data_IF_844017869803
#
_entry.id   IF_844017869803
#
_cell.length_a   1.000
_cell.length_b   1.000
_cell.length_c   1.000
_cell.angle_alpha   90.00
_cell.angle_beta   90.00
_cell.angle_gamma   90.00
#
_symmetry.space_group_name_H-M   'P 1'
#
loop_
_entity.id
_entity.type
_entity.pdbx_description
1 polymer ?
#
# COMPACT_ATOMS: atom_id res chain seq x y z
N UNK A 1 -10.66 0.50 -7.60
CA UNK A 1 -11.67 1.56 -6.86
C UNK A 1 -12.17 0.78 -5.57
N UNK A 2 -13.02 -0.47 -6.44
CA UNK A 2 -13.69 -1.26 -5.35
C UNK A 2 -13.18 -1.73 -4.40
N UNK A 3 -12.00 -2.40 -4.91
CA UNK A 3 -11.02 -3.29 -3.97
C UNK A 3 -10.28 -2.75 -2.91
N UNK A 4 -10.21 -1.75 -2.51
CA UNK A 4 -9.60 -0.89 -1.39
C UNK A 4 -10.79 0.19 -1.18
N UNK A 5 -12.61 -0.65 -0.98
CA UNK A 5 -13.47 0.05 -0.44
C UNK A 5 -13.50 -0.25 1.00
N UNK A 6 -12.73 0.28 2.21
CA UNK A 6 -13.09 0.20 3.14
C UNK A 6 -14.09 1.14 4.18
N UNK A 7 -13.85 2.06 3.68
CA UNK A 7 -14.61 3.26 4.51
C UNK A 7 -14.11 4.13 5.72
N UNK A 8 -12.68 3.53 6.03
CA UNK A 8 -12.34 4.21 6.80
C UNK A 8 -10.72 4.58 6.72
N UNK A 9 -9.91 5.79 8.17
CA UNK A 9 -9.06 5.86 7.79
C UNK A 9 -7.98 4.68 8.65
N UNK A 10 -7.00 3.53 8.04
CA UNK A 10 -6.73 2.49 8.53
C UNK A 10 -5.34 3.20 9.56
N UNK A 11 -5.03 4.36 9.34
CA UNK A 11 -3.56 4.74 9.66
C UNK A 11 -4.32 5.26 11.19
N UNK A 12 -5.29 5.86 11.52
CA UNK A 12 -5.35 5.67 12.71
C UNK A 12 -6.13 4.69 13.92
N UNK A 13 -5.09 4.95 14.79
CA UNK A 13 -5.60 3.33 15.70
C UNK A 13 -7.04 4.00 16.24
N UNK A 14 -7.66 2.98 16.80
CA UNK A 14 -9.16 3.20 17.09
C UNK A 14 -8.77 1.80 18.25
N UNK A 15 -9.14 1.88 19.06
CA UNK A 15 -9.18 1.03 20.10
C UNK A 15 -9.54 -0.32 20.30
N UNK A 16 -10.73 -0.48 19.40
CA UNK A 16 -11.30 -1.12 19.13
C UNK A 16 -10.91 -1.90 17.29
N UNK A 17 -10.19 -1.57 17.20
CA UNK A 17 -9.50 -2.11 15.87
C UNK A 17 -8.66 -3.26 16.06
N UNK A 18 -9.11 -4.37 15.62
CA UNK A 18 -8.96 -5.69 15.52
C UNK A 18 -7.38 -5.61 14.61
N UNK A 19 -6.40 -6.51 15.08
CA UNK A 19 -4.94 -6.45 14.46
C UNK A 19 -5.30 -6.96 13.21
N UNK A 20 -4.62 -7.21 12.04
CA UNK A 20 -4.13 -7.76 11.20
C UNK A 20 -5.49 -6.85 10.03
N UNK A 21 -5.55 -5.73 9.55
CA UNK A 21 -5.97 -5.05 8.51
C UNK A 21 -5.30 -5.52 7.40
N UNK A 22 -4.90 -5.52 6.73
CA UNK A 22 -4.27 -6.11 5.34
C UNK A 22 -4.77 -7.71 5.29
N UNK A 23 -5.09 -8.96 5.90
CA UNK A 23 -5.56 -9.75 5.75
C UNK A 23 -7.26 -9.76 6.05
N UNK A 24 -8.03 -8.87 6.42
CA UNK A 24 -9.00 -8.84 6.46
C UNK A 24 -10.16 -7.21 5.96
N UNK A 25 -8.89 -6.64 5.14
CA UNK A 25 -9.28 -5.87 4.53
C UNK A 25 -9.85 -6.31 3.21
N UNK A 26 -9.31 -7.05 2.23
CA UNK A 26 -10.54 -7.53 0.94
C UNK A 26 -11.76 -8.14 1.90
N UNK A 27 -12.13 -8.63 2.69
CA UNK A 27 -13.45 -9.11 2.92
C UNK A 27 -14.41 -7.73 3.56
N UNK A 28 -13.80 -6.83 3.93
CA UNK A 28 -14.51 -5.71 4.42
C UNK A 28 -14.76 -4.63 3.09
N UNK A 29 -13.81 -4.86 2.21
CA UNK A 29 -13.86 -4.33 1.00
C UNK A 29 -15.07 -4.51 -0.12
N UNK A 30 -15.19 -5.99 -0.20
CA UNK A 30 -16.14 -6.95 -0.64
C UNK A 30 -17.28 -6.53 -0.30
N UNK A 31 -17.79 -6.42 1.50
CA UNK A 31 -18.86 -6.54 2.41
C UNK A 31 -19.53 -4.93 1.62
N UNK A 32 -19.09 -4.11 1.87
CA UNK A 32 -18.67 -2.75 1.25
C UNK A 32 -19.58 -2.18 -0.38
N UNK A 33 -19.06 -2.81 -1.07
CA UNK A 33 -19.22 -3.30 -2.15
C UNK A 33 -20.14 -3.56 -2.42
N UNK A 34 -20.94 -4.73 -1.85
CA UNK A 34 -21.82 -5.70 -2.30
C UNK A 34 -23.18 -4.81 -1.65
N UNK A 35 -22.91 -4.22 -0.45
CA UNK A 35 -23.91 -3.19 -0.39
C UNK A 35 -24.50 -2.05 -0.75
N UNK A 36 -23.24 -1.57 -1.33
CA UNK A 36 -23.60 -0.16 -2.30
C UNK A 36 -23.69 -0.71 -4.25
N UNK A 37 -23.28 -1.80 -4.71
CA UNK A 37 -23.47 -2.17 -5.53
C UNK A 37 -23.60 -3.25 -6.29
N UNK A 38 -24.50 -4.16 -7.62
CA UNK A 38 -24.54 -4.89 -8.00
C UNK A 38 -23.26 -5.58 -8.38
N UNK A 39 -22.64 -6.90 -7.97
CA UNK A 39 -21.01 -7.24 -8.56
C UNK A 39 -21.69 -8.69 -8.96
N UNK A 40 -21.07 -9.41 -9.93
CA UNK A 40 -20.78 -9.85 -10.58
C UNK A 40 -19.76 -11.41 -9.87
N UNK A 41 -19.47 -12.87 -9.86
CA UNK A 41 -19.21 -13.85 -9.36
C UNK A 41 -17.59 -13.23 -9.73
N UNK A 42 -17.15 -12.74 -11.15
CA UNK A 42 -15.85 -12.34 -11.50
C UNK A 42 -15.39 -10.79 -10.44
N UNK A 43 -16.53 -9.92 -10.36
CA UNK A 43 -15.75 -8.81 -9.68
C UNK A 43 -15.54 -9.34 -7.75
N UNK A 44 -16.46 -10.05 -7.64
CA UNK A 44 -16.22 -10.19 -6.72
C UNK A 44 -15.08 -11.17 -5.61
N UNK A 45 -14.69 -11.90 -6.88
CA UNK A 45 -13.28 -12.73 -6.95
C UNK A 45 -12.40 -12.05 -6.86
N UNK A 46 -12.26 -10.58 -7.61
CA UNK A 46 -11.13 -10.28 -7.46
C UNK A 46 -11.31 -8.68 -6.40
N UNK A 47 -12.15 -8.61 -5.77
CA UNK A 47 -12.14 -7.41 -4.57
C UNK A 47 -11.77 -8.69 -3.28
N UNK A 48 -12.12 -9.63 -3.17
CA UNK A 48 -11.74 -10.44 -2.34
C UNK A 48 -10.30 -10.82 -2.39
N UNK A 49 -9.67 -11.41 -3.35
CA UNK A 49 -8.19 -11.95 -3.54
C UNK A 49 -7.29 -10.54 -4.13
N UNK A 50 -7.50 -9.29 -4.25
CA UNK A 50 -6.48 -8.43 -5.03
C UNK A 50 -5.11 -8.27 -3.74
N UNK A 51 -5.75 -8.70 -2.74
CA UNK A 51 -4.44 -8.74 -1.29
C UNK A 51 -3.53 -9.95 -1.83
N UNK A 52 -3.71 -10.81 -2.91
CA UNK A 52 -2.44 -11.90 -2.97
C UNK A 52 -1.27 -11.08 -3.17
N UNK A 53 -0.20 -11.83 -2.83
CA UNK A 53 0.30 -12.79 -1.95
C UNK A 53 0.04 -12.70 -0.24
N UNK A 54 -0.26 -11.48 0.39
CA UNK A 54 -0.39 -11.09 1.33
C UNK A 54 -1.66 -12.27 2.08
N UNK A 55 -2.66 -12.51 1.58
CA UNK A 55 -3.83 -13.56 1.31
C UNK A 55 -2.81 -14.23 0.83
N UNK A 56 -3.27 -15.71 1.32
CA UNK A 56 -2.63 -17.18 0.74
C UNK A 56 -3.33 -17.68 -0.37
N UNK A 57 -5.02 -17.90 -0.36
CA UNK A 57 -5.09 -17.85 -1.85
C UNK A 57 -5.24 -17.10 -3.08
N UNK A 58 -4.88 -17.19 -3.97
CA UNK A 58 -4.85 -16.98 -5.25
C UNK A 58 -6.01 -16.14 -5.95
N UNK A 59 -6.18 -15.02 -6.95
CA UNK A 59 -7.07 -14.89 -7.62
C UNK A 59 -7.43 -16.68 -8.46
N UNK A 60 -8.78 -16.69 -9.07
CA UNK A 60 -8.74 -17.22 -9.95
C UNK A 60 -9.21 -16.66 -11.54
N UNK A 61 -9.33 -15.37 -11.51
CA UNK A 61 -9.43 -14.75 -12.76
C UNK A 61 -7.90 -13.72 -13.06
N UNK A 62 -7.49 -13.83 -14.11
CA UNK A 62 -6.25 -13.54 -14.52
C UNK A 62 -6.45 -11.73 -13.83
N UNK A 63 -7.36 -11.08 -14.46
CA UNK A 63 -7.95 -9.91 -14.23
C UNK A 63 -7.34 -9.53 -12.23
N UNK A 64 -7.54 -10.39 -12.08
CA UNK A 64 -7.33 -10.24 -10.64
C UNK A 64 -5.69 -9.92 -9.92
N UNK A 65 -4.81 -10.86 -10.30
CA UNK A 65 -3.79 -10.94 -10.77
C UNK A 65 -2.83 -9.51 -11.46
N UNK A 66 -3.94 -8.78 -12.34
CA UNK A 66 -3.33 -7.48 -13.01
C UNK A 66 -3.06 -6.56 -11.70
N UNK A 67 -5.01 -6.81 -10.81
CA UNK A 67 -5.27 -6.02 -10.04
C UNK A 67 -4.35 -5.97 -9.00
N UNK A 68 -4.11 -7.28 -8.84
CA UNK A 68 -3.16 -7.42 -7.08
C UNK A 68 -1.72 -6.71 -7.69
N UNK A 69 -1.21 -7.07 -8.86
CA UNK A 69 0.58 -6.42 -8.83
C UNK A 69 0.04 -4.94 -9.32
N UNK A 70 -0.59 -4.04 -10.01
CA UNK A 70 -0.78 -3.22 -9.93
C UNK A 70 -0.93 -2.19 -8.68
N UNK A 71 -1.89 -2.92 -7.59
CA UNK A 71 -2.49 -2.08 -6.54
C UNK A 71 -0.66 -2.51 -5.79
N UNK A 72 0.09 -3.13 -5.51
CA UNK A 72 1.00 -3.00 -5.14
C UNK A 72 2.00 -2.21 -5.44
N UNK A 73 1.99 -2.20 -6.77
CA UNK A 73 2.80 -1.50 -7.49
C UNK A 73 3.41 0.26 -7.36
N UNK A 74 1.40 0.32 -6.79
CA UNK A 74 1.39 1.70 -6.49
C UNK A 74 2.01 1.86 -5.25
N UNK A 75 1.54 1.14 -4.29
CA UNK A 75 1.95 1.27 -2.96
C UNK A 75 3.30 1.46 -2.90
N UNK A 76 4.01 0.30 -3.45
CA UNK A 76 5.49 0.91 -3.18
C UNK A 76 6.07 2.18 -3.63
N UNK A 77 5.59 2.52 -5.01
CA UNK A 77 6.02 3.27 -5.24
C UNK A 77 5.74 5.12 -4.51
N UNK A 78 3.95 4.89 -4.01
CA UNK A 78 3.99 6.25 -3.14
C UNK A 78 4.92 6.10 -1.47
N UNK A 79 5.22 4.36 -1.29
CA UNK A 79 6.04 4.39 0.19
C UNK A 79 7.72 5.10 -0.43
N UNK A 80 7.97 4.60 -1.90
CA UNK A 80 9.44 5.08 -2.04
C UNK A 80 9.48 6.32 -2.12
N UNK A 81 8.68 6.88 -2.85
CA UNK A 81 8.55 8.62 -2.95
C UNK A 81 8.25 9.18 -1.45
N UNK A 82 7.44 8.59 -0.49
CA UNK A 82 7.25 9.27 0.77
C UNK A 82 9.25 8.95 1.30
N UNK A 83 9.35 7.73 1.38
CA UNK A 83 10.71 7.66 2.14
C UNK A 83 11.79 8.52 1.30
N UNK A 84 11.74 8.63 0.02
CA UNK A 84 12.91 9.65 -0.76
C UNK A 84 12.94 11.31 0.20
N UNK A 85 11.55 11.68 0.33
CA UNK A 85 11.16 13.24 0.63
C UNK A 85 11.48 13.03 1.87
N UNK A 86 11.41 11.90 2.57
CA UNK A 86 11.83 12.22 4.27
C UNK A 86 12.94 12.29 4.65
N UNK A 87 13.62 10.97 3.58
CA UNK A 87 15.54 11.42 3.83
C UNK A 87 16.03 12.89 2.92
N UNK A 88 15.76 12.90 2.33
CA UNK A 88 16.61 14.27 1.39
C UNK A 88 16.14 15.43 2.29
N UNK A 89 14.97 15.49 2.98
CA UNK A 89 14.47 16.58 4.01
C UNK A 89 15.51 16.68 5.23
N UNK A 90 15.84 15.48 5.54
CA UNK A 90 16.69 15.42 6.68
C UNK A 90 18.09 16.12 6.74
N UNK A 91 17.94 17.04 7.85
CA UNK A 91 19.23 18.01 8.08
C UNK A 91 20.64 17.68 8.20
N UNK A 92 20.52 16.11 8.47
CA UNK A 92 21.42 15.09 8.65
C UNK A 92 22.38 14.94 7.50
N UNK A 93 21.71 14.19 6.43
CA UNK A 93 21.89 14.21 5.18
C UNK A 93 22.69 15.17 4.52
N UNK A 94 22.25 16.55 4.91
CA UNK A 94 22.57 17.96 3.73
C UNK A 94 23.66 18.04 4.97
N UNK A 95 23.76 17.73 6.24
CA UNK A 95 25.26 18.37 6.51
C UNK A 95 26.10 17.31 6.83
N UNK A 96 26.07 15.66 6.32
CA UNK A 96 26.96 14.91 6.48
C UNK A 96 27.11 14.94 4.37
N UNK A 97 26.65 15.37 3.61
CA UNK A 97 27.00 15.78 2.04
C UNK A 97 27.82 17.04 2.20
N UNK A 98 27.81 18.34 2.82
CA UNK A 98 28.75 19.45 3.06
C UNK A 98 29.98 18.81 3.78
N UNK A 99 29.78 17.89 4.96
CA UNK A 99 30.89 17.58 5.92
C UNK A 99 31.99 16.85 4.68
N UNK A 100 31.36 16.07 3.68
CA UNK A 100 32.01 15.29 3.02
C UNK A 100 32.81 15.93 1.71
N UNK A 101 32.11 17.30 0.42
CA UNK A 101 32.24 17.94 0.26
C UNK A 101 33.41 18.72 0.89
N UNK A 102 33.57 19.00 2.49
CA UNK A 102 34.69 19.79 2.92
C UNK A 102 35.84 18.92 2.99
N UNK A 103 35.54 17.44 3.24
CA UNK A 103 36.72 16.71 3.28
C UNK A 103 37.76 16.68 1.98
N UNK A 104 36.58 16.49 0.68
CA UNK A 104 37.39 15.98 -0.66
C UNK A 104 37.95 17.48 -0.70
N UNK A 105 37.77 18.78 -0.66
CA UNK A 105 38.35 19.87 -0.76
C UNK A 105 39.65 20.19 0.56
N UNK A 106 39.64 19.12 1.47
CA UNK A 106 41.13 19.81 1.79
C UNK A 106 42.00 18.72 1.48
N UNK A 107 41.50 17.65 0.91
CA UNK A 107 42.92 16.51 0.46
C UNK A 107 43.13 17.34 -1.16
N UNK A 108 42.46 17.88 -1.77
CA UNK A 108 43.24 18.83 -2.90
C UNK A 108 43.88 20.06 -2.36
#
# INVERSE_FOLDING_TARGET
MLHDLFLYDWRVKQPDRKRFHGFRHPRIALNNSLELFFLNEKEQDIILKHMWPITIIPPKYVEGYVISSVDKYCAIKESYNHYLEYFTKKKSFRYAYIFLCLLFFRIV
#
